data_IF_824866364238
#
_entry.id   IF_824866364238
#
_cell.length_a   1.000
_cell.length_b   1.000
_cell.length_c   1.000
_cell.angle_alpha   90.00
_cell.angle_beta   90.00
_cell.angle_gamma   90.00
#
_symmetry.space_group_name_H-M   'P 1'
#
loop_
_entity.id
_entity.type
_entity.pdbx_description
1 polymer ?
#
# COMPACT_ATOMS: atom_id res chain seq x y z
N UNK A 1 21.53 -8.19 8.45
CA UNK A 1 19.72 -7.60 8.22
C UNK A 1 19.15 -8.96 8.16
N UNK A 2 18.00 -9.55 9.26
CA UNK A 2 17.73 -10.18 9.29
C UNK A 2 16.04 -10.13 8.74
N UNK A 3 15.98 -11.60 8.01
CA UNK A 3 14.39 -11.41 7.54
C UNK A 3 13.49 -12.14 8.40
N UNK A 4 12.22 -11.42 8.54
CA UNK A 4 11.23 -11.74 9.50
C UNK A 4 10.04 -11.73 8.57
N UNK A 5 8.69 -12.57 8.71
CA UNK A 5 7.49 -11.98 8.20
C UNK A 5 7.32 -10.98 8.04
N UNK A 6 6.71 -10.12 7.21
CA UNK A 6 5.88 -8.80 7.03
C UNK A 6 5.38 -8.16 8.52
N UNK A 7 4.37 -8.88 9.05
CA UNK A 7 3.58 -8.91 10.03
C UNK A 7 4.64 -8.49 11.52
N UNK A 8 5.43 -9.44 11.75
CA UNK A 8 6.45 -9.29 13.01
C UNK A 8 7.51 -8.35 13.09
N UNK A 9 7.37 -7.60 11.57
CA UNK A 9 8.39 -6.15 11.94
C UNK A 9 8.31 -5.04 12.74
N UNK A 10 6.84 -5.12 12.49
CA UNK A 10 6.78 -3.75 13.37
C UNK A 10 7.29 -4.36 15.11
N UNK A 11 6.46 -5.24 15.75
CA UNK A 11 6.75 -6.04 16.94
C UNK A 11 8.66 -6.64 16.92
N UNK A 12 9.03 -6.44 16.07
CA UNK A 12 10.59 -6.85 16.38
C UNK A 12 11.31 -5.31 16.74
N UNK A 13 10.61 -4.19 16.63
CA UNK A 13 11.65 -2.94 16.80
C UNK A 13 12.24 -2.92 17.90
N UNK A 14 11.78 -3.44 19.13
CA UNK A 14 12.32 -3.38 20.30
C UNK A 14 13.80 -3.81 20.81
N UNK A 15 13.81 -5.14 19.58
CA UNK A 15 14.74 -5.33 19.87
C UNK A 15 16.25 -5.29 18.66
N UNK A 16 15.78 -4.62 17.74
CA UNK A 16 16.69 -3.90 16.68
C UNK A 16 17.11 -2.64 16.49
N UNK A 17 18.50 -1.98 16.04
CA UNK A 17 18.22 -0.65 16.01
C UNK A 17 17.41 -0.08 14.92
N UNK A 18 16.98 -0.65 13.82
CA UNK A 18 16.18 0.04 12.88
C UNK A 18 15.24 -1.29 12.41
N UNK A 19 13.96 -0.87 11.87
CA UNK A 19 13.27 -1.90 10.84
C UNK A 19 12.67 -1.65 9.93
N UNK A 20 12.91 -1.87 8.49
CA UNK A 20 11.69 -1.89 7.19
C UNK A 20 10.52 -2.08 7.79
N UNK A 21 9.25 -1.20 7.73
CA UNK A 21 8.37 -2.27 8.24
C UNK A 21 7.12 -1.58 6.71
N UNK A 22 6.33 -2.44 6.53
CA UNK A 22 5.57 -1.50 5.29
C UNK A 22 4.35 -0.65 6.18
N UNK A 23 3.33 0.47 5.55
CA UNK A 23 2.74 1.18 6.41
C UNK A 23 1.31 0.38 6.91
N UNK A 24 0.73 -0.38 6.33
CA UNK A 24 0.01 -0.93 7.30
C UNK A 24 -0.08 -1.94 8.46
N UNK A 25 1.44 -2.33 7.96
CA UNK A 25 1.91 -3.09 10.14
C UNK A 25 2.90 -2.59 10.39
N UNK A 26 2.77 -1.15 10.39
CA UNK A 26 3.22 0.09 11.56
C UNK A 26 2.16 1.07 11.95
N UNK A 27 0.53 0.83 10.72
CA UNK A 27 -0.47 1.37 11.67
C UNK A 27 -0.97 0.54 12.63
N UNK A 28 -1.52 -0.57 12.02
CA UNK A 28 -1.83 -1.84 13.02
C UNK A 28 -1.18 -1.77 14.57
N UNK A 29 -0.01 -1.55 15.05
CA UNK A 29 0.73 -1.22 15.95
C UNK A 29 0.55 0.20 16.88
N UNK A 30 0.03 1.02 15.68
CA UNK A 30 0.06 2.56 16.60
C UNK A 30 1.32 3.42 15.92
N UNK A 31 1.93 2.79 15.21
CA UNK A 31 2.73 3.56 14.72
C UNK A 31 2.20 4.30 13.34
N UNK A 32 2.78 5.36 12.90
CA UNK A 32 2.82 6.61 11.94
C UNK A 32 3.90 6.29 11.11
N UNK A 33 4.08 6.83 9.79
CA UNK A 33 5.42 7.47 8.79
C UNK A 33 5.84 8.64 9.71
N UNK A 34 4.77 9.70 10.68
CA UNK A 34 5.98 10.68 11.28
C UNK A 34 7.06 10.04 12.30
N UNK A 35 6.83 8.56 12.92
CA UNK A 35 7.83 8.27 13.33
C UNK A 35 8.89 7.37 12.49
N UNK A 36 9.05 7.36 11.51
CA UNK A 36 9.68 6.94 10.64
C UNK A 36 11.05 7.70 10.46
N UNK A 37 12.33 7.21 10.82
CA UNK A 37 13.79 7.92 10.50
C UNK A 37 13.69 8.26 8.50
N UNK A 38 13.10 7.31 8.04
CA UNK A 38 13.17 7.28 6.37
C UNK A 38 11.50 6.98 6.05
N UNK A 39 11.14 7.71 5.39
CA UNK A 39 10.01 7.37 4.15
C UNK A 39 9.94 7.51 2.50
N UNK A 40 10.13 6.25 2.21
CA UNK A 40 10.41 5.89 0.23
C UNK A 40 9.50 6.56 -0.61
N UNK A 41 8.30 7.05 -0.02
CA UNK A 41 6.91 7.40 -0.26
C UNK A 41 6.55 9.38 0.22
N UNK A 42 7.58 9.86 0.55
CA UNK A 42 7.04 11.01 0.39
C UNK A 42 6.87 11.62 -0.27
N UNK A 43 7.15 11.65 -1.06
CA UNK A 43 7.14 12.10 -3.15
C UNK A 43 6.46 11.26 -3.90
N UNK A 44 5.37 11.21 -3.59
CA UNK A 44 4.27 9.74 -4.13
C UNK A 44 4.54 9.63 -5.97
N UNK A 45 4.99 11.15 -6.67
CA UNK A 45 5.20 11.07 -7.90
C UNK A 45 6.90 10.62 -8.22
N UNK A 46 7.62 10.09 -7.54
CA UNK A 46 8.82 9.61 -7.23
C UNK A 46 8.86 7.92 -6.27
N UNK A 47 7.84 7.68 -5.84
CA UNK A 47 7.39 6.10 -5.51
C UNK A 47 7.61 5.33 -6.99
N UNK A 48 8.26 4.55 -6.29
CA UNK A 48 8.71 3.04 -7.70
C UNK A 48 7.30 2.42 -8.08
N UNK A 49 6.60 2.70 -9.11
CA UNK A 49 5.46 2.03 -9.43
C UNK A 49 5.09 0.69 -9.14
N UNK A 50 6.23 -0.07 -8.89
CA UNK A 50 5.88 -2.02 -8.08
C UNK A 50 5.48 -1.05 -6.90
N UNK A 51 5.07 -0.46 -6.34
CA UNK A 51 4.72 0.20 -4.75
C UNK A 51 3.17 -0.01 -4.69
N UNK A 52 2.79 0.46 -5.91
CA UNK A 52 1.08 0.40 -5.98
C UNK A 52 0.02 -0.92 -5.86
N UNK A 53 -0.60 -0.85 -4.80
CA UNK A 53 -1.31 -1.69 -4.23
C UNK A 53 -2.32 -1.94 -5.80
N UNK A 54 -2.58 -3.27 -5.78
CA UNK A 54 -3.90 -3.23 -7.00
C UNK A 54 -5.05 -4.43 -6.41
N UNK A 55 -5.99 -3.78 -7.28
CA UNK A 55 -6.89 -5.35 -6.98
C UNK A 55 -6.32 -6.36 -8.35
N UNK A 56 -6.04 -7.48 -7.61
CA UNK A 56 -5.60 -8.82 -8.91
C UNK A 56 -6.78 -9.91 -9.00
N UNK A 57 -6.61 -10.23 -10.23
CA UNK A 57 -7.53 -11.41 -10.45
C UNK A 57 -6.57 -12.65 -11.17
N UNK A 58 -6.96 -13.87 -11.10
CA UNK A 58 -6.62 -14.72 -12.01
C UNK A 58 -6.75 -14.13 -13.29
N UNK A 59 -5.84 -14.52 -14.19
CA UNK A 59 -5.96 -14.14 -15.76
C UNK A 59 -7.28 -14.56 -16.82
N UNK A 60 -7.97 -15.90 -16.19
CA UNK A 60 -9.10 -16.51 -16.68
C UNK A 60 -10.19 -15.69 -16.57
N UNK A 61 -9.94 -14.55 -15.58
CA UNK A 61 -11.45 -13.68 -14.66
C UNK A 61 -10.97 -12.25 -15.06
N UNK A 62 -9.95 -12.02 -16.23
CA UNK A 62 -9.54 -10.42 -16.23
C UNK A 62 -10.97 -9.65 -17.34
N UNK A 63 -11.75 -10.24 -17.47
CA UNK A 63 -13.08 -9.86 -18.42
C UNK A 63 -13.93 -9.96 -17.72
N UNK A 64 -14.06 -10.57 -16.32
CA UNK A 64 -15.34 -10.87 -15.33
C UNK A 64 -16.05 -9.53 -15.07
N UNK A 65 -17.21 -9.31 -15.94
CA UNK A 65 -18.13 -8.14 -15.57
C UNK A 65 -18.41 -7.85 -14.15
N UNK A 66 -18.38 -8.71 -12.95
CA UNK A 66 -18.83 -8.37 -11.57
C UNK A 66 -17.31 -7.54 -10.82
N UNK A 67 -15.91 -8.02 -11.72
CA UNK A 67 -14.59 -7.83 -11.10
C UNK A 67 -14.31 -6.28 -11.30
N UNK A 68 -15.05 -6.26 -13.10
CA UNK A 68 -14.50 -4.93 -13.93
C UNK A 68 -15.41 -4.24 -12.77
N UNK A 69 -16.78 -4.00 -12.21
CA UNK A 69 -17.66 -3.49 -11.33
C UNK A 69 -17.16 -3.12 -10.51
N UNK A 70 -16.17 -3.87 -9.21
CA UNK A 70 -15.75 -4.01 -8.47
C UNK A 70 -14.53 -2.99 -8.50
N UNK A 71 -13.94 -3.08 -9.38
CA UNK A 71 -12.36 -2.06 -9.66
C UNK A 71 -13.30 -0.93 -10.06
N UNK A 72 -14.27 -0.44 -10.92
CA UNK A 72 -15.03 0.83 -11.32
C UNK A 72 -15.58 1.40 -9.91
N UNK A 73 -16.06 1.02 -8.74
CA UNK A 73 -16.79 1.31 -7.69
C UNK A 73 -15.74 1.60 -6.64
N UNK A 74 -14.33 0.82 -6.39
CA UNK A 74 -13.79 1.36 -5.47
C UNK A 74 -12.93 2.37 -6.34
N UNK A 75 -12.67 3.12 -7.15
CA UNK A 75 -12.67 3.76 -8.23
C UNK A 75 -13.49 5.62 -7.83
N UNK A 76 -13.77 5.78 -6.83
CA UNK A 76 -14.91 6.74 -6.97
C UNK A 76 -13.99 7.91 -5.37
N UNK A 77 -14.81 8.88 -5.61
CA UNK A 77 -13.98 9.60 -5.05
C UNK A 77 -14.75 9.93 -3.59
N UNK A 78 -15.72 9.24 -3.20
CA UNK A 78 -16.36 8.76 -1.72
C UNK A 78 -15.44 7.85 -1.24
N UNK A 79 -14.88 6.89 -2.16
CA UNK A 79 -13.81 5.66 -1.62
C UNK A 79 -12.52 6.23 -1.11
N UNK A 80 -11.82 7.36 -2.50
CA UNK A 80 -10.76 8.07 -2.04
C UNK A 80 -10.85 8.64 -0.57
N UNK A 81 -11.56 10.01 -0.82
CA UNK A 81 -11.99 10.12 0.71
C UNK A 81 -12.17 9.24 1.82
N UNK A 82 -12.56 8.20 1.36
CA UNK A 82 -12.24 7.10 2.87
C UNK A 82 -11.18 6.75 2.95
N UNK A 83 -10.01 6.43 1.91
CA UNK A 83 -9.03 5.86 2.17
C UNK A 83 -8.42 7.01 2.84
N UNK A 84 -8.18 8.56 2.60
CA UNK A 84 -7.52 9.28 3.89
C UNK A 84 -7.94 9.09 5.09
N UNK A 85 -9.25 9.12 5.51
CA UNK A 85 -10.11 8.81 6.55
C UNK A 85 -9.38 7.56 7.51
N UNK A 86 -9.21 6.40 6.45
CA UNK A 86 -9.23 5.39 7.26
C UNK A 86 -7.51 5.51 7.50
N UNK A 87 -6.52 5.81 6.43
CA UNK A 87 -5.11 5.85 6.78
C UNK A 87 -4.41 7.23 7.26
N UNK A 88 -5.00 7.81 7.85
CA UNK A 88 -4.51 9.70 8.03
C UNK A 88 -3.99 10.06 7.48
N UNK A 89 -4.28 9.92 5.89
CA UNK A 89 -3.59 10.63 5.01
C UNK A 89 -2.20 10.11 4.74
N UNK A 90 -1.92 8.77 5.53
CA UNK A 90 -0.71 7.96 5.07
C UNK A 90 -0.27 7.16 3.67
N UNK A 91 -1.67 6.90 3.22
CA UNK A 91 -2.14 5.80 1.57
C UNK A 91 -2.89 7.06 1.02
N UNK A 92 -2.15 6.94 -0.56
CA UNK A 92 -2.49 7.81 -1.57
C UNK A 92 -3.63 6.84 -2.59
N UNK A 93 -4.17 7.38 -3.18
CA UNK A 93 -5.56 6.53 -3.90
C UNK A 93 -4.39 6.80 -5.54
N UNK A 94 -4.00 6.09 -6.42
CA UNK A 94 -3.29 6.03 -7.68
C UNK A 94 -4.17 5.75 -8.69
N UNK A 95 -5.66 6.41 -8.84
CA UNK A 95 -6.38 5.75 -9.86
C UNK A 95 -6.00 6.18 -11.23
N UNK A 96 -5.00 6.93 -11.32
CA UNK A 96 -4.86 7.93 -13.03
C UNK A 96 -3.65 7.47 -12.64
N UNK A 97 -2.76 6.82 -11.96
CA UNK A 97 -1.32 6.25 -12.82
C UNK A 97 -1.27 4.80 -13.35
N UNK A 98 -0.53 4.78 -14.80
CA UNK A 98 -0.65 3.50 -15.13
C UNK A 98 -0.02 2.73 -14.37
N UNK A 99 -0.32 1.02 -14.25
CA UNK A 99 0.08 -0.19 -13.76
C UNK A 99 1.36 -0.28 -14.95
N UNK A 100 2.71 -0.61 -13.75
CA UNK A 100 3.92 -0.75 -14.32
C UNK A 100 3.88 -2.19 -15.35
N UNK A 101 4.27 -2.42 -16.51
CA UNK A 101 4.21 -3.86 -16.87
C UNK A 101 5.08 -4.87 -15.84
N UNK A 102 3.99 -6.30 -15.72
CA UNK A 102 5.45 -6.96 -14.59
C UNK A 102 5.56 -8.45 -15.70
N UNK A 103 6.80 -8.35 -15.71
CA UNK A 103 6.67 -9.02 -16.56
C UNK A 103 6.72 -10.68 -16.06
N UNK A 104 5.81 -11.44 -16.44
CA UNK A 104 5.89 -12.76 -16.43
C UNK A 104 6.32 -13.54 -16.68
#
# INVERSE_FOLDING_TARGET
MVLVEPNFAALSLPDVDAALINTNFANDVGLSINDAIFNDAEDVDKVNPMYINTITTLEENKDNPLYLKIAEIYQTDDVEEKIHEVYNGETYPMFDVPLPEVEN
#
